data_IF_660562362934
#
_entry.id   IF_660562362934
#
_cell.length_a   1.000
_cell.length_b   1.000
_cell.length_c   1.000
_cell.angle_alpha   90.00
_cell.angle_beta   90.00
_cell.angle_gamma   90.00
#
_symmetry.space_group_name_H-M   'P 1'
#
loop_
_entity.id
_entity.type
_entity.pdbx_description
1 polymer ?
#
# COMPACT_ATOMS: atom_id res chain seq x y z
N UNK A 1 28.54 38.90 -33.04
CA UNK A 1 27.66 37.92 -32.42
C UNK A 1 27.99 36.32 -32.59
N UNK A 2 28.10 36.09 -31.48
CA UNK A 2 28.15 34.56 -31.34
C UNK A 2 27.19 33.75 -30.99
N UNK A 3 26.55 33.01 -31.86
CA UNK A 3 25.47 32.05 -31.66
C UNK A 3 26.04 31.12 -30.35
N UNK A 4 25.10 31.22 -29.26
CA UNK A 4 25.05 30.03 -28.24
C UNK A 4 24.29 28.94 -28.81
N UNK A 5 24.42 27.61 -29.57
CA UNK A 5 23.75 26.15 -29.68
C UNK A 5 23.63 26.03 -28.14
N UNK A 6 22.53 25.56 -28.04
CA UNK A 6 21.76 24.97 -26.65
C UNK A 6 22.20 23.41 -26.60
N UNK A 7 23.04 23.41 -25.36
CA UNK A 7 23.64 21.97 -25.05
C UNK A 7 22.51 21.26 -25.09
N UNK A 8 22.31 19.57 -25.52
CA UNK A 8 21.22 18.99 -25.48
C UNK A 8 20.89 18.30 -23.81
N UNK A 9 19.82 18.44 -23.13
CA UNK A 9 19.97 18.21 -22.19
C UNK A 9 19.76 16.04 -22.24
N UNK A 10 21.01 15.98 -21.22
CA UNK A 10 21.12 14.64 -20.99
C UNK A 10 19.36 13.70 -20.67
N UNK A 11 19.05 13.13 -21.40
CA UNK A 11 18.03 11.71 -21.39
C UNK A 11 18.76 11.11 -20.63
N UNK A 12 18.19 11.23 -19.00
CA UNK A 12 18.06 10.14 -18.05
C UNK A 12 17.54 8.92 -18.52
N UNK A 13 18.85 8.20 -18.86
CA UNK A 13 18.90 6.67 -18.87
C UNK A 13 18.13 6.39 -17.59
N UNK A 14 16.68 5.65 -17.54
CA UNK A 14 15.96 5.20 -16.72
C UNK A 14 16.25 3.86 -17.28
N UNK A 15 17.33 3.43 -16.70
CA UNK A 15 18.16 1.75 -16.49
C UNK A 15 16.48 0.71 -16.54
N UNK A 16 15.99 0.16 -17.64
CA UNK A 16 15.51 -0.56 -17.43
C UNK A 16 15.60 -1.69 -16.11
N UNK A 17 14.14 -1.86 -15.49
CA UNK A 17 14.38 -2.65 -14.39
C UNK A 17 15.00 -3.67 -14.82
N UNK A 18 16.19 -4.79 -14.17
CA UNK A 18 16.58 -5.97 -14.39
C UNK A 18 16.22 -6.91 -13.95
N UNK A 19 14.81 -6.47 -13.12
CA UNK A 19 13.65 -7.41 -12.63
C UNK A 19 12.31 -7.74 -13.25
N UNK A 20 12.70 -7.99 -14.26
CA UNK A 20 10.87 -8.07 -15.41
C UNK A 20 9.54 -8.49 -14.79
N UNK A 21 9.95 -9.85 -13.84
CA UNK A 21 9.47 -10.80 -13.32
C UNK A 21 8.06 -9.93 -12.15
N UNK A 22 8.67 -9.04 -11.36
CA UNK A 22 7.59 -8.17 -10.33
C UNK A 22 7.53 -6.21 -10.83
N UNK A 23 6.56 -6.40 -11.90
CA UNK A 23 6.13 -5.72 -12.52
C UNK A 23 5.11 -4.67 -11.32
N UNK A 24 5.59 -3.38 -10.49
CA UNK A 24 5.00 -2.42 -9.54
C UNK A 24 4.72 -1.82 -10.75
N UNK A 25 3.11 -1.56 -10.40
CA UNK A 25 2.54 -0.35 -11.49
C UNK A 25 2.00 0.93 -10.81
N UNK A 26 1.88 0.74 -9.59
CA UNK A 26 1.65 2.26 -8.66
C UNK A 26 1.70 2.27 -7.35
N UNK A 27 1.91 2.69 -6.71
CA UNK A 27 1.79 3.08 -5.44
C UNK A 27 0.30 3.23 -4.98
N UNK A 28 -0.31 2.33 -5.03
CA UNK A 28 -1.73 1.85 -4.41
C UNK A 28 -2.42 2.81 -2.99
N UNK A 29 -1.72 2.40 -1.94
CA UNK A 29 -2.41 3.20 -0.90
C UNK A 29 -0.98 3.68 0.17
N UNK A 30 -1.19 4.11 1.04
CA UNK A 30 0.04 4.28 2.44
C UNK A 30 -0.97 3.74 4.15
N UNK A 31 -1.18 2.79 4.32
CA UNK A 31 -1.67 2.31 5.46
C UNK A 31 -1.23 3.03 6.85
N UNK A 32 -2.22 3.71 7.33
CA UNK A 32 -1.86 4.62 8.79
C UNK A 32 -2.87 3.51 9.59
N UNK A 33 -2.17 3.11 11.19
CA UNK A 33 -2.88 2.57 12.17
C UNK A 33 -3.11 3.55 13.03
N UNK A 34 -4.17 3.75 13.59
CA UNK A 34 -5.05 4.53 13.97
C UNK A 34 -5.97 3.70 15.67
N UNK A 35 -5.92 4.34 16.44
CA UNK A 35 -6.78 3.91 17.38
C UNK A 35 -8.44 3.77 17.12
N UNK A 36 -8.87 4.95 16.74
CA UNK A 36 -10.16 5.54 16.57
C UNK A 36 -10.51 5.49 15.18
N UNK A 37 -11.11 4.96 14.16
CA UNK A 37 -11.01 5.05 13.03
C UNK A 37 -12.12 5.90 12.41
N UNK A 38 -13.06 6.20 13.35
CA UNK A 38 -14.29 7.41 12.76
C UNK A 38 -13.55 8.39 13.37
N UNK A 39 -13.26 9.27 14.59
CA UNK A 39 -11.96 10.22 14.72
C UNK A 39 -11.16 10.33 13.98
N UNK A 40 -10.27 9.28 13.57
CA UNK A 40 -9.35 9.44 12.80
C UNK A 40 -9.44 10.19 10.98
N UNK A 41 -10.91 9.64 10.64
CA UNK A 41 -11.53 9.85 9.21
C UNK A 41 -11.87 11.58 9.62
N UNK A 42 -12.57 12.03 10.75
CA UNK A 42 -12.84 13.42 11.02
C UNK A 42 -11.64 14.06 10.76
N UNK A 43 -10.55 13.40 11.38
CA UNK A 43 -9.15 14.54 11.82
C UNK A 43 -8.74 14.85 10.48
N UNK A 44 -8.78 13.63 9.30
CA UNK A 44 -8.62 14.05 8.03
C UNK A 44 -9.05 14.91 6.78
N UNK A 45 -10.69 14.74 7.30
CA UNK A 45 -11.29 15.46 6.52
C UNK A 45 -11.27 17.19 6.64
N UNK A 46 -11.16 17.40 8.03
CA UNK A 46 -11.09 18.64 8.34
C UNK A 46 -9.66 19.31 8.74
N UNK A 47 -8.68 18.57 8.86
CA UNK A 47 -7.72 18.73 8.52
C UNK A 47 -6.87 19.03 7.57
N UNK A 48 -7.27 18.14 6.48
CA UNK A 48 -6.32 17.60 5.19
C UNK A 48 -7.57 18.00 3.73
N UNK A 49 -8.45 18.29 4.09
CA UNK A 49 -10.06 18.04 3.28
C UNK A 49 -9.92 16.37 2.32
N UNK A 50 -9.49 15.53 3.25
CA UNK A 50 -9.60 13.87 2.58
C UNK A 50 -10.79 13.32 2.67
N UNK A 51 -11.13 12.56 1.45
CA UNK A 51 -12.49 12.43 1.75
C UNK A 51 -12.29 11.22 2.36
N UNK A 52 -13.37 10.55 2.80
CA UNK A 52 -13.59 8.54 2.77
C UNK A 52 -14.45 8.29 1.69
N UNK A 53 -13.49 7.43 0.75
CA UNK A 53 -14.58 7.11 -0.48
C UNK A 53 -14.79 5.14 -0.24
N UNK A 54 -14.25 4.83 0.63
CA UNK A 54 -14.79 3.57 0.84
C UNK A 54 -14.47 3.07 2.30
N UNK A 55 -15.31 2.21 3.16
CA UNK A 55 -15.30 1.89 4.33
C UNK A 55 -16.12 0.75 4.27
N UNK A 56 -14.88 -0.68 5.12
CA UNK A 56 -15.38 -1.85 5.21
C UNK A 56 -14.68 -2.37 6.78
N UNK A 57 -15.20 -3.51 7.44
CA UNK A 57 -14.91 -4.20 7.99
C UNK A 57 -14.40 -5.61 7.72
N UNK A 58 -12.66 -5.95 7.71
CA UNK A 58 -11.97 -7.31 6.99
C UNK A 58 -11.90 -7.96 8.55
N UNK A 59 -12.89 -8.85 8.83
CA UNK A 59 -13.09 -9.72 9.69
C UNK A 59 -12.50 -10.93 9.71
N UNK A 60 -11.18 -11.49 8.45
CA UNK A 60 -10.48 -12.11 8.66
C UNK A 60 -9.16 -11.58 9.26
N UNK A 61 -8.66 -10.52 8.84
CA UNK A 61 -7.56 -9.58 9.21
C UNK A 61 -8.00 -8.97 10.82
N UNK A 62 -9.44 -8.84 10.98
CA UNK A 62 -9.73 -8.40 12.38
C UNK A 62 -9.80 -6.92 12.92
N UNK A 63 -9.88 -5.98 11.34
CA UNK A 63 -9.44 -4.35 11.08
C UNK A 63 -10.91 -3.91 10.32
N UNK A 64 -11.12 -2.83 11.24
CA UNK A 64 -12.01 -1.79 10.02
C UNK A 64 -10.77 -0.49 9.58
N UNK A 65 -11.41 -0.60 8.14
CA UNK A 65 -10.57 0.34 7.54
C UNK A 65 -11.81 1.22 6.71
N UNK A 66 -10.64 2.16 6.43
CA UNK A 66 -11.12 3.15 5.57
C UNK A 66 -10.25 4.08 4.39
N UNK A 67 -10.31 3.77 3.21
CA UNK A 67 -9.68 4.92 2.10
C UNK A 67 -9.92 6.43 2.07
N UNK A 68 -9.21 6.81 1.95
CA UNK A 68 -9.40 8.36 1.68
C UNK A 68 -8.96 8.55 0.59
N UNK A 69 -9.55 9.69 -0.33
CA UNK A 69 -9.15 10.06 -1.45
C UNK A 69 -8.10 11.41 -1.12
N UNK A 70 -7.05 11.37 -1.77
CA UNK A 70 -6.14 12.76 -2.19
C UNK A 70 -6.90 13.12 -3.68
N UNK A 71 -6.77 14.48 -3.48
CA UNK A 71 -7.22 15.45 -4.93
C UNK A 71 -9.00 14.65 -5.22
N UNK A 72 -8.94 14.30 -6.66
CA UNK A 72 -9.85 14.18 -7.01
C UNK A 72 -10.25 12.58 -6.47
N UNK A 73 -9.42 12.04 -5.83
CA UNK A 73 -9.52 10.45 -5.29
C UNK A 73 -9.19 9.53 -6.34
N UNK A 74 -8.61 9.34 -7.25
CA UNK A 74 -8.61 8.67 -8.60
C UNK A 74 -6.97 8.08 -8.44
N UNK A 75 -5.70 9.06 -7.38
CA UNK A 75 -4.60 8.45 -7.48
C UNK A 75 -4.59 7.44 -6.35
N UNK A 76 -2.89 7.70 -5.42
CA UNK A 76 -3.01 6.99 -4.13
C UNK A 76 -3.54 7.59 -3.31
N UNK A 77 -4.33 6.48 -2.06
CA UNK A 77 -5.19 6.71 -1.48
C UNK A 77 -4.42 6.77 0.09
N UNK A 78 -5.17 7.49 1.31
CA UNK A 78 -4.68 7.16 2.72
C UNK A 78 -5.61 5.84 3.03
N UNK A 79 -5.41 4.48 3.50
CA UNK A 79 -6.24 3.89 4.19
C UNK A 79 -5.37 3.93 5.60
N UNK A 80 -6.72 4.01 6.82
CA UNK A 80 -6.63 3.87 7.86
C UNK A 80 -7.21 2.55 8.45
N UNK A 81 -6.61 2.02 9.21
CA UNK A 81 -6.40 0.77 9.57
C UNK A 81 -6.96 1.06 11.22
N UNK A 82 -7.95 0.44 11.84
CA UNK A 82 -8.17 0.11 13.31
C UNK A 82 -8.32 -1.04 13.79
N UNK A 83 -7.59 -1.50 15.08
CA UNK A 83 -8.08 -3.07 14.88
C UNK A 83 -10.14 -3.44 15.29
N UNK A 84 -9.87 -4.09 14.77
CA UNK A 84 -11.86 -4.74 15.38
C UNK A 84 -11.77 -5.19 16.28
N UNK A 85 -10.60 -6.31 16.70
CA UNK A 85 -10.14 -7.38 17.86
C UNK A 85 -8.98 -7.01 18.34
N UNK A 86 -8.82 -7.06 19.33
CA UNK A 86 -7.46 -7.25 20.32
C UNK A 86 -6.07 -8.03 20.03
N UNK A 87 -6.20 -9.23 19.62
CA UNK A 87 -5.54 -9.82 18.79
C UNK A 87 -5.55 -9.62 17.47
N UNK A 88 -5.85 -8.52 17.07
CA UNK A 88 -5.29 -8.56 15.42
C UNK A 88 -4.15 -7.72 14.83
N UNK A 89 -3.54 -7.78 13.61
CA UNK A 89 -1.74 -6.89 13.84
C UNK A 89 -1.89 -5.75 13.99
N UNK A 90 -3.05 -5.06 13.42
CA UNK A 90 -2.93 -3.83 13.49
C UNK A 90 -2.99 -3.06 14.83
N UNK A 91 -3.73 -4.14 16.20
CA UNK A 91 -3.87 -3.84 17.87
C UNK A 91 -2.16 -4.09 18.31
N UNK A 92 -1.74 -5.14 17.56
CA UNK A 92 -0.27 -5.28 18.47
C UNK A 92 0.68 -4.36 17.21
N UNK A 93 0.46 -3.88 16.30
CA UNK A 93 1.12 -2.44 15.54
C UNK A 93 1.23 -1.51 16.67
N UNK A 94 -0.04 -1.24 17.16
CA UNK A 94 -0.52 0.16 18.07
C UNK A 94 0.05 0.37 19.83
N UNK A 95 0.17 -1.32 19.92
CA UNK A 95 0.46 -1.97 21.58
C UNK A 95 2.48 -1.14 21.39
N UNK A 96 2.54 -1.58 20.44
CA UNK A 96 4.30 -1.57 20.24
C UNK A 96 4.83 -0.66 19.89
N UNK A 97 4.02 0.57 18.72
CA UNK A 97 4.59 1.60 17.92
C UNK A 97 3.85 2.47 18.15
N UNK A 98 2.47 2.51 18.73
CA UNK A 98 1.51 3.56 18.86
C UNK A 98 0.88 3.91 17.54
N UNK A 99 -0.16 4.89 16.90
CA UNK A 99 -0.91 5.21 15.78
C UNK A 99 0.36 5.62 14.83
N UNK A 100 0.61 5.56 13.90
CA UNK A 100 1.60 5.82 12.48
C UNK A 100 1.25 5.49 11.51
N UNK A 101 2.32 5.26 10.57
CA UNK A 101 2.48 5.09 9.60
C UNK A 101 2.77 3.41 9.80
N UNK A 102 2.10 2.34 8.92
CA UNK A 102 2.20 0.85 9.06
C UNK A 102 2.64 -0.06 8.07
N UNK A 103 2.30 0.43 6.99
CA UNK A 103 2.70 -0.26 5.31
C UNK A 103 2.68 0.69 4.08
N UNK A 104 3.19 0.20 3.17
CA UNK A 104 3.11 0.64 1.90
C UNK A 104 2.76 -0.41 0.92
N UNK A 105 1.23 -0.01 0.47
CA UNK A 105 0.82 -1.05 -0.69
C UNK A 105 1.71 -0.80 -2.45
N UNK A 106 1.78 -1.48 -2.95
CA UNK A 106 1.87 -1.52 -4.52
C UNK A 106 0.98 -2.42 -4.96
N UNK A 107 0.42 -1.63 -6.27
CA UNK A 107 -0.54 -2.27 -7.13
C UNK A 107 0.12 -3.25 -8.16
N UNK A 108 -0.50 -4.86 -8.36
CA UNK A 108 0.63 -5.43 -9.01
C UNK A 108 -0.92 -6.30 -10.03
N UNK A 109 -0.53 -6.37 -11.16
CA UNK A 109 -1.05 -6.98 -12.16
C UNK A 109 -1.06 -8.78 -12.03
N UNK A 110 -0.72 -9.16 -11.16
CA UNK A 110 -0.84 -10.85 -10.92
C UNK A 110 -0.24 -11.46 -9.04
N UNK A 111 -0.73 -11.37 -8.28
CA UNK A 111 0.05 -11.01 -7.17
C UNK A 111 0.77 -12.69 -6.87
N UNK A 112 -0.50 -13.38 -7.24
CA UNK A 112 0.72 -14.76 -7.18
C UNK A 112 1.81 -15.00 -7.87
N UNK A 113 2.19 -14.15 -8.90
CA UNK A 113 3.40 -13.82 -10.22
C UNK A 113 4.30 -13.28 -9.39
N UNK A 114 3.71 -12.35 -8.75
CA UNK A 114 4.39 -11.36 -7.83
C UNK A 114 5.22 -11.97 -6.61
N UNK A 115 4.89 -12.66 -6.34
CA UNK A 115 4.49 -13.12 -4.99
C UNK A 115 6.20 -14.18 -4.91
N UNK A 116 5.69 -15.38 -6.25
CA UNK A 116 6.36 -15.97 -6.54
C UNK A 116 8.10 -15.59 -6.82
N UNK A 117 7.74 -14.48 -7.59
CA UNK A 117 9.49 -13.93 -7.91
C UNK A 117 9.99 -13.69 -6.75
N UNK A 118 9.27 -13.04 -6.25
CA UNK A 118 10.15 -12.32 -4.75
C UNK A 118 10.80 -13.44 -3.95
N UNK A 119 10.31 -14.61 -3.85
CA UNK A 119 10.79 -15.42 -2.98
C UNK A 119 11.19 -16.18 -3.83
N UNK A 120 11.64 -16.87 -5.34
CA UNK A 120 12.58 -16.69 -5.61
C UNK A 120 14.02 -16.07 -6.02
N UNK A 121 13.81 -14.80 -5.23
CA UNK A 121 14.94 -13.80 -5.02
C UNK A 121 15.00 -14.23 -2.90
N UNK A 122 14.19 -15.06 -2.69
CA UNK A 122 14.95 -15.09 -1.10
C UNK A 122 14.04 -14.33 -0.32
N UNK A 123 13.16 -13.53 -0.38
CA UNK A 123 12.30 -12.70 0.43
C UNK A 123 11.17 -13.45 0.82
N UNK A 124 10.39 -13.09 2.17
CA UNK A 124 9.64 -13.97 2.75
C UNK A 124 8.23 -13.16 2.41
N UNK A 125 7.61 -13.66 1.72
CA UNK A 125 5.87 -13.52 1.87
C UNK A 125 4.79 -14.14 3.12
N UNK A 126 4.11 -13.34 3.55
CA UNK A 126 3.68 -13.49 4.79
C UNK A 126 2.16 -14.64 4.72
N UNK A 127 2.00 -14.56 3.77
CA UNK A 127 0.64 -15.73 3.10
C UNK A 127 1.57 -16.54 2.36
N UNK A 128 1.08 -18.02 2.51
CA UNK A 128 1.44 -18.85 1.54
C UNK A 128 0.44 -18.68 -0.07
N UNK A 129 -0.59 -18.25 0.09
CA UNK A 129 -1.90 -18.20 -0.88
C UNK A 129 -2.65 -16.77 -0.43
N UNK A 130 -2.34 -15.78 -1.61
CA UNK A 130 -3.41 -14.83 -1.62
C UNK A 130 -4.66 -14.58 -0.58
N UNK A 131 -4.64 -13.82 0.10
CA UNK A 131 -5.79 -13.29 0.76
C UNK A 131 -6.33 -12.27 0.57
N UNK A 132 -7.92 -12.30 1.02
CA UNK A 132 -8.92 -10.78 0.80
C UNK A 132 -8.45 -9.52 1.34
N UNK A 133 -8.04 -8.48 0.82
CA UNK A 133 -8.12 -6.98 0.88
C UNK A 133 -9.34 -6.43 0.92
N UNK A 134 -9.39 -4.56 0.68
CA UNK A 134 -9.69 -4.19 1.02
C UNK A 134 -10.48 -3.88 -0.60
N UNK A 135 -11.55 -4.08 -0.65
CA UNK A 135 -12.37 -3.52 -2.11
C UNK A 135 -12.42 -4.87 -2.88
N UNK A 136 -12.43 -6.06 -1.99
CA UNK A 136 -12.20 -7.59 -2.48
C UNK A 136 -11.15 -7.73 -3.46
N UNK A 137 -9.97 -7.06 -3.18
CA UNK A 137 -8.44 -6.83 -3.75
C UNK A 137 -7.70 -8.52 -3.27
N UNK A 138 -7.02 -8.88 -3.91
CA UNK A 138 -5.91 -10.08 -3.66
C UNK A 138 -4.72 -9.69 -2.91
N UNK A 139 -4.70 -9.66 -2.07
CA UNK A 139 -2.90 -9.24 -0.80
C UNK A 139 -2.28 -10.14 -0.73
N UNK A 140 -1.18 -10.06 -0.49
CA UNK A 140 0.08 -10.67 0.06
C UNK A 140 0.95 -9.55 0.67
N UNK A 141 1.52 -9.97 2.07
CA UNK A 141 3.14 -8.94 2.34
C UNK A 141 4.03 -9.42 2.38
N UNK A 142 5.06 -8.62 1.62
CA UNK A 142 6.46 -8.98 2.63
C UNK A 142 6.84 -8.57 3.32
N UNK A 143 7.77 -9.84 3.91
CA UNK A 143 7.90 -9.49 5.39
C UNK A 143 9.08 -7.96 5.66
N UNK A 144 8.65 -7.13 6.75
CA UNK A 144 9.73 -5.81 6.45
C UNK A 144 11.18 -6.47 6.99
N UNK A 145 11.55 -7.04 7.38
CA UNK A 145 13.28 -7.41 7.58
C UNK A 145 13.81 -7.77 6.30
N UNK A 146 13.29 -8.05 5.07
CA UNK A 146 13.25 -8.53 3.74
C UNK A 146 12.88 -6.89 2.43
N UNK A 147 12.51 -6.23 3.41
CA UNK A 147 12.21 -4.94 2.33
C UNK A 147 12.42 -3.57 3.33
N UNK A 148 13.62 -3.27 3.88
CA UNK A 148 14.24 -2.08 4.48
C UNK A 148 13.47 -1.56 5.62
N UNK A 149 12.96 -2.62 6.36
CA UNK A 149 12.27 -2.58 7.70
C UNK A 149 10.90 -2.11 7.51
N UNK A 150 10.32 -1.63 5.91
CA UNK A 150 8.55 -1.54 5.82
C UNK A 150 8.23 -2.88 5.76
N UNK A 151 6.88 -2.47 5.97
CA UNK A 151 5.78 -3.95 5.44
C UNK A 151 5.40 -3.18 4.07
N UNK A 152 5.27 -3.90 2.86
CA UNK A 152 5.15 -4.22 1.61
C UNK A 152 3.91 -5.15 1.58
N UNK A 153 2.70 -4.65 1.27
CA UNK A 153 1.77 -5.06 0.64
C UNK A 153 1.70 -5.03 -1.13
N UNK A 154 1.50 -6.21 -0.95
CA UNK A 154 0.99 -6.13 -3.16
C UNK A 154 -0.44 -6.46 -3.07
N UNK A 155 -0.87 -5.63 -3.91
CA UNK A 155 -2.60 -5.85 -4.52
C UNK A 155 -2.88 -5.76 -5.65
N UNK A 156 -3.54 -6.79 -6.02
CA UNK A 156 -4.16 -7.35 -7.42
C UNK A 156 -5.56 -6.68 -7.01
N UNK A 157 -5.68 -5.42 -7.86
CA UNK A 157 -7.60 -5.01 -7.68
C UNK A 157 -8.46 -6.39 -8.15
N UNK A 158 -9.62 -6.17 -7.39
CA UNK A 158 -10.62 -6.48 -7.83
C UNK A 158 -10.85 -6.36 -9.56
N UNK A 159 -11.24 -7.46 -10.38
CA UNK A 159 -11.56 -7.40 -11.74
C UNK A 159 -12.70 -6.00 -11.55
N UNK A 160 -13.07 -5.28 -11.90
CA UNK A 160 -14.24 -5.07 -12.82
C UNK A 160 -15.29 -5.97 -13.34
N UNK A 161 -16.21 -5.90 -12.64
CA UNK A 161 -17.09 -6.60 -13.29
C UNK A 161 -18.05 -5.91 -14.10
#
# INVERSE_FOLDING_TARGET
>A
MTEISPTPAARDNVTSSTFPDVELLRIDHVGVAVPDLDAAIQFYAETFGLRCVHQETNEEQGVREAMLGVGDGTGTKIQLLAPARPDSAIAKFLDRSGPGLQQLAYTVADVEAAAAALRARGLRLLYDTPKRGTGGSRINFVHPKDAGGVLVELVEPATAV
#
